data_IF_576902830462
#
_entry.id   IF_576902830462
#
_cell.length_a   1.000
_cell.length_b   1.000
_cell.length_c   1.000
_cell.angle_alpha   90.00
_cell.angle_beta   90.00
_cell.angle_gamma   90.00
#
_symmetry.space_group_name_H-M   'P 1'
#
loop_
_entity.id
_entity.type
_entity.pdbx_description
1 polymer ?
#
# COMPACT_ATOMS: atom_id res chain seq x y z
N UNK A 1 2.48 -23.08 1.14
CA UNK A 1 3.28 -21.78 1.94
C UNK A 1 3.87 -21.00 0.53
N UNK A 2 3.62 -20.26 0.74
CA UNK A 2 4.81 -19.17 -0.17
C UNK A 2 6.29 -19.77 -0.14
N UNK A 3 6.76 -19.90 -1.09
CA UNK A 3 8.32 -20.38 -1.48
C UNK A 3 9.82 -19.30 -0.89
N UNK A 4 8.69 -17.63 -0.95
CA UNK A 4 9.59 -16.44 -0.90
C UNK A 4 8.02 -15.27 -0.17
N UNK A 5 9.19 -14.18 1.09
CA UNK A 5 8.12 -13.30 1.68
C UNK A 5 9.39 -12.11 1.13
N UNK A 6 8.54 -11.03 1.01
CA UNK A 6 9.00 -10.10 0.88
C UNK A 6 7.93 -8.81 1.79
N UNK A 7 9.44 -8.42 2.79
CA UNK A 7 8.65 -7.44 3.74
C UNK A 7 9.22 -6.06 3.22
N UNK A 8 8.22 -5.33 3.58
CA UNK A 8 8.14 -3.64 3.66
C UNK A 8 7.79 -2.89 4.74
N UNK A 9 7.66 -1.90 5.36
CA UNK A 9 7.30 -0.93 5.89
C UNK A 9 7.42 0.47 6.02
N UNK A 10 6.68 0.91 6.53
CA UNK A 10 6.66 2.60 6.77
C UNK A 10 6.71 3.44 5.24
N UNK A 11 5.71 3.06 4.53
CA UNK A 11 5.72 3.74 3.18
C UNK A 11 4.86 4.73 3.26
N UNK A 12 3.80 4.96 4.04
CA UNK A 12 3.54 6.36 4.00
C UNK A 12 2.52 6.97 2.77
N UNK A 13 2.13 6.36 2.11
CA UNK A 13 1.68 6.80 0.83
C UNK A 13 0.40 7.63 0.86
N UNK A 14 0.45 8.14 0.45
CA UNK A 14 -0.73 9.54 0.95
C UNK A 14 -0.11 10.83 1.73
N UNK A 15 1.23 10.41 2.70
CA UNK A 15 1.58 11.75 3.57
C UNK A 15 2.56 10.81 4.61
N UNK A 16 3.75 11.70 4.06
CA UNK A 16 4.94 11.66 4.99
C UNK A 16 5.47 13.12 4.93
N UNK A 17 5.46 14.01 5.04
CA UNK A 17 5.50 15.52 5.31
C UNK A 17 5.10 16.41 4.17
N UNK A 18 4.94 15.52 3.00
CA UNK A 18 4.26 16.16 1.63
C UNK A 18 3.17 15.40 0.96
N UNK A 19 1.67 15.65 1.26
CA UNK A 19 0.88 15.18 0.63
C UNK A 19 0.76 15.09 -0.79
N UNK A 20 0.52 13.91 -1.38
CA UNK A 20 0.20 13.71 -2.82
C UNK A 20 1.82 13.75 -3.28
N UNK A 21 3.07 13.49 -2.67
CA UNK A 21 4.28 12.95 -3.54
C UNK A 21 4.40 11.29 -2.86
N UNK A 22 4.97 10.69 -3.77
CA UNK A 22 5.85 9.74 -3.66
C UNK A 22 6.83 9.41 -3.91
N UNK A 23 7.99 9.90 -3.60
CA UNK A 23 9.52 9.67 -4.59
C UNK A 23 9.76 8.46 -5.09
N UNK A 24 9.18 7.51 -4.37
CA UNK A 24 9.56 5.93 -4.54
C UNK A 24 8.30 5.53 -5.27
N UNK A 25 7.56 5.67 -6.08
CA UNK A 25 6.00 5.39 -6.90
C UNK A 25 6.70 4.66 -8.07
N UNK A 26 7.43 5.15 -8.31
CA UNK A 26 7.55 3.96 -10.06
C UNK A 26 8.60 2.64 -9.53
N UNK A 27 9.60 3.00 -8.77
CA UNK A 27 10.21 1.72 -7.84
C UNK A 27 9.34 0.72 -6.83
N UNK A 28 8.26 1.11 -6.62
CA UNK A 28 7.29 0.48 -5.26
C UNK A 28 6.15 -0.14 -7.34
N UNK A 29 5.61 0.32 -8.05
CA UNK A 29 5.00 -0.19 -8.95
C UNK A 29 5.97 -0.96 -10.03
N UNK A 30 7.27 -1.07 -10.74
CA UNK A 30 8.17 -1.70 -10.62
C UNK A 30 8.29 -2.92 -9.58
N UNK A 31 8.42 -2.91 -8.61
CA UNK A 31 8.59 -4.22 -7.58
C UNK A 31 7.63 -4.85 -7.75
N UNK A 32 6.57 -4.09 -7.73
CA UNK A 32 4.59 -4.73 -7.78
C UNK A 32 4.79 -5.68 -9.23
N UNK A 33 4.95 -4.93 -10.21
CA UNK A 33 4.79 -5.50 -11.80
C UNK A 33 5.96 -6.79 -11.96
N UNK A 34 6.87 -6.78 -11.17
CA UNK A 34 7.41 -7.80 -11.42
C UNK A 34 6.92 -9.02 -10.52
N UNK A 35 6.26 -8.86 -8.93
CA UNK A 35 6.03 -10.02 -8.36
C UNK A 35 4.78 -10.33 -9.30
N UNK A 36 3.67 -9.22 -9.89
CA UNK A 36 3.40 -10.39 -10.90
C UNK A 36 3.30 -10.83 -11.87
N UNK A 37 4.22 -10.65 -11.93
CA UNK A 37 5.37 -11.44 -12.96
C UNK A 37 5.48 -13.03 -12.92
N UNK A 38 5.99 -12.95 -11.61
CA UNK A 38 6.52 -14.16 -11.48
C UNK A 38 5.59 -15.50 -11.13
N UNK A 39 6.37 -16.73 -11.98
CA UNK A 39 5.69 -17.95 -11.66
C UNK A 39 6.02 -18.50 -10.13
N UNK A 40 6.70 -18.19 -9.37
CA UNK A 40 7.42 -18.89 -8.09
C UNK A 40 5.76 -18.07 -6.79
N UNK A 41 5.82 -18.97 -6.17
CA UNK A 41 4.92 -18.80 -4.95
C UNK A 41 5.44 -17.79 -3.85
N UNK A 42 5.08 -16.81 -4.03
CA UNK A 42 5.21 -15.54 -2.99
C UNK A 42 4.02 -14.81 -2.30
N UNK A 43 4.53 -14.31 -1.18
CA UNK A 43 3.78 -13.09 -0.40
C UNK A 43 4.16 -11.95 0.11
N UNK A 44 3.68 -10.72 -0.12
CA UNK A 44 4.37 -9.63 0.20
C UNK A 44 4.00 -9.35 1.83
N UNK A 45 4.20 -9.33 2.57
CA UNK A 45 3.44 -8.78 3.91
C UNK A 45 4.24 -6.97 4.12
N UNK A 46 3.14 -6.38 4.42
CA UNK A 46 3.53 -4.85 4.79
C UNK A 46 3.39 -4.64 6.30
N UNK A 47 4.56 -4.55 7.11
CA UNK A 47 4.35 -4.11 8.03
C UNK A 47 4.60 -3.22 8.42
N UNK A 48 2.94 -2.10 9.01
CA UNK A 48 3.11 -0.87 9.55
C UNK A 48 3.12 0.44 8.85
N UNK A 49 2.59 1.15 8.91
CA UNK A 49 2.38 2.55 8.21
C UNK A 49 2.52 2.49 6.72
N UNK A 50 1.43 1.61 5.69
CA UNK A 50 1.27 1.37 4.60
C UNK A 50 0.89 2.61 4.36
N UNK A 51 0.16 3.64 4.67
CA UNK A 51 -0.93 4.54 4.09
C UNK A 51 -0.14 5.76 5.41
N UNK A 52 -0.49 6.99 5.04
CA UNK A 52 -0.16 8.47 5.44
C UNK A 52 -1.55 8.79 5.65
N UNK A 53 -2.81 8.09 6.41
CA UNK A 53 -4.19 8.33 6.47
C UNK A 53 -4.71 9.60 7.52
N UNK A 54 -3.17 10.17 8.34
CA UNK A 54 -3.87 10.79 9.32
C UNK A 54 -3.54 12.17 8.97
N UNK A 55 -2.87 12.67 7.77
CA UNK A 55 -2.24 13.92 7.42
C UNK A 55 -3.29 14.28 6.11
N UNK A 56 -4.22 13.10 6.18
CA UNK A 56 -5.73 13.82 5.04
C UNK A 56 -6.99 14.71 6.61
N UNK A 57 -6.64 15.88 6.44
CA UNK A 57 -7.43 16.34 7.50
C UNK A 57 -8.55 17.29 6.91
N UNK A 58 -8.96 17.07 5.65
CA UNK A 58 -10.11 17.49 5.31
C UNK A 58 -11.24 16.92 4.72
N UNK A 59 -10.98 15.16 4.90
CA UNK A 59 -11.92 14.04 4.85
C UNK A 59 -11.98 13.09 6.13
N UNK A 60 -12.87 12.65 6.49
CA UNK A 60 -12.54 11.48 7.62
C UNK A 60 -13.56 10.06 7.03
N UNK A 61 -13.01 9.07 7.95
CA UNK A 61 -13.20 7.58 7.78
C UNK A 61 -13.16 7.20 6.01
N UNK A 62 -13.34 6.43 5.35
CA UNK A 62 -13.50 5.90 3.85
C UNK A 62 -13.19 6.90 2.69
N UNK A 63 -13.24 8.02 3.01
CA UNK A 63 -13.72 9.03 1.91
C UNK A 63 -11.82 9.72 2.13
N UNK A 64 -10.84 9.36 3.11
CA UNK A 64 -9.19 9.43 3.03
C UNK A 64 -8.97 7.88 2.45
N UNK A 65 -9.62 7.05 1.89
CA UNK A 65 -9.39 6.10 1.19
C UNK A 65 -9.34 6.27 -0.02
N UNK A 66 -10.53 6.74 -0.67
CA UNK A 66 -11.17 7.07 -1.58
C UNK A 66 -10.24 8.07 -2.19
N UNK A 67 -9.75 9.04 -1.07
CA UNK A 67 -9.08 10.17 -1.89
C UNK A 67 -7.39 9.86 -2.12
N UNK A 68 -7.01 8.97 -1.12
CA UNK A 68 -5.63 8.29 -1.25
C UNK A 68 -5.52 7.21 -2.52
N UNK A 69 -7.04 6.79 -3.00
CA UNK A 69 -6.97 6.09 -4.08
C UNK A 69 -6.80 6.93 -5.43
N UNK A 70 -7.57 7.96 -5.54
CA UNK A 70 -7.42 9.23 -6.56
C UNK A 70 -6.09 9.81 -6.57
N UNK A 71 -5.45 10.20 -5.66
CA UNK A 71 -4.02 10.70 -5.77
C UNK A 71 -3.04 9.77 -6.54
N UNK A 72 -3.40 8.18 -5.85
CA UNK A 72 -2.10 7.33 -6.59
C UNK A 72 -2.62 6.39 -7.37
N UNK A 73 -3.24 6.18 -8.21
CA UNK A 73 -4.48 5.07 -8.94
C UNK A 73 -3.13 3.94 -9.53
N UNK A 74 -2.15 4.62 -10.05
CA UNK A 74 -1.18 3.56 -10.75
C UNK A 74 -1.11 2.76 -9.68
N UNK A 75 -0.50 3.59 -8.18
CA UNK A 75 0.05 2.45 -7.22
C UNK A 75 -0.97 1.43 -6.70
N UNK A 76 -2.25 1.44 -6.88
CA UNK A 76 -3.40 0.65 -6.26
C UNK A 76 -3.63 -0.08 -7.46
N UNK A 77 -3.74 0.44 -8.71
CA UNK A 77 -3.79 -0.67 -9.96
C UNK A 77 -2.67 -1.98 -10.03
N UNK A 78 -1.03 -1.45 -9.57
CA UNK A 78 -0.07 -2.25 -9.54
C UNK A 78 -0.20 -3.23 -8.09
N UNK A 79 -0.64 -2.65 -7.44
CA UNK A 79 -1.38 -3.93 -5.92
C UNK A 79 -2.48 -5.00 -6.50
N UNK A 80 -3.35 -4.18 -7.25
CA UNK A 80 -4.27 -5.01 -7.58
C UNK A 80 -3.59 -5.83 -7.58
N UNK A 81 -2.96 -5.79 -9.70
CA UNK A 81 -2.48 -6.93 -10.28
C UNK A 81 -1.38 -7.91 -9.44
N UNK A 82 -0.91 -7.09 -8.93
CA UNK A 82 0.07 -8.35 -7.41
C UNK A 82 -0.65 -9.43 -6.92
N UNK A 83 -2.09 -8.42 -6.21
CA UNK A 83 -2.75 -9.20 -5.32
C UNK A 83 -3.60 -10.60 -6.15
N UNK A 84 -3.73 -10.56 -7.40
CA UNK A 84 -4.08 -11.30 -8.34
C UNK A 84 -3.12 -12.83 -8.28
N UNK A 85 -2.23 -12.54 -7.74
CA UNK A 85 -1.16 -13.81 -7.89
C UNK A 85 -0.63 -13.75 -6.84
N UNK A 86 -0.01 -13.07 -5.86
CA UNK A 86 0.41 -13.03 -4.51
C UNK A 86 -0.44 -12.82 -3.44
N UNK A 87 -0.68 -13.09 -2.68
CA UNK A 87 -1.13 -12.99 -1.14
C UNK A 87 -0.08 -11.61 -0.81
N UNK A 88 -0.77 -10.54 -0.63
CA UNK A 88 -0.64 -9.57 -0.10
C UNK A 88 -1.10 -9.26 1.45
N UNK A 89 -0.16 -9.02 2.44
CA UNK A 89 -0.79 -8.88 4.11
C UNK A 89 -0.51 -8.07 4.55
N UNK A 90 -1.41 -6.77 4.83
CA UNK A 90 -0.93 -5.61 5.43
C UNK A 90 -1.46 -6.19 6.88
N UNK A 91 -0.53 -5.48 7.74
CA UNK A 91 -0.18 -5.75 9.35
C UNK A 91 -0.14 -4.13 9.31
N UNK A 92 -1.62 -3.34 9.73
CA UNK A 92 -1.98 -1.96 10.31
C UNK A 92 -0.99 -1.15 11.51
N UNK A 93 -0.39 0.01 10.62
CA UNK A 93 0.32 0.89 12.10
C UNK A 93 -0.20 2.09 12.27
N UNK A 94 -0.03 2.63 13.00
CA UNK A 94 -0.67 3.79 14.10
C UNK A 94 -1.43 4.79 12.63
N UNK A 95 -0.34 4.78 11.58
CA UNK A 95 -1.43 5.71 10.41
C UNK A 95 -1.77 4.62 9.66
N UNK A 96 -1.87 3.90 9.93
CA UNK A 96 -3.34 2.42 9.14
C UNK A 96 -4.58 2.68 9.83
N UNK A 97 -4.32 3.54 11.72
CA UNK A 97 -5.75 3.34 12.44
C UNK A 97 -6.99 3.30 11.90
N UNK A 98 -7.85 4.15 11.11
CA UNK A 98 -8.40 4.35 9.89
C UNK A 98 -9.16 3.02 9.72
N UNK A 99 -8.02 2.59 8.71
CA UNK A 99 -8.16 0.95 8.10
C UNK A 99 -8.76 0.03 9.14
N UNK A 100 -7.34 0.21 10.38
CA UNK A 100 -7.76 -1.22 11.35
C UNK A 100 -8.50 -1.33 12.19
N UNK A 101 -9.20 0.22 12.12
CA UNK A 101 -10.64 0.36 13.31
C UNK A 101 -11.95 0.54 11.92
N UNK A 102 -11.91 0.82 10.74
CA UNK A 102 -13.23 0.03 9.89
C UNK A 102 -14.20 -1.27 10.30
N UNK A 103 -15.28 -1.13 10.52
CA UNK A 103 -15.63 -2.29 11.37
C UNK A 103 -16.09 -3.12 9.93
#
# INVERSE_FOLDING_TARGET
MPKQYYFMSDLHIGGDEALGVCDFQDELISFLDELASRKEDAELIIIGDAFGLWEFTGVEGIEKIEKLIGQFPEIFKAFRKAGKKIKITVLPGNHDYELACYP
#
